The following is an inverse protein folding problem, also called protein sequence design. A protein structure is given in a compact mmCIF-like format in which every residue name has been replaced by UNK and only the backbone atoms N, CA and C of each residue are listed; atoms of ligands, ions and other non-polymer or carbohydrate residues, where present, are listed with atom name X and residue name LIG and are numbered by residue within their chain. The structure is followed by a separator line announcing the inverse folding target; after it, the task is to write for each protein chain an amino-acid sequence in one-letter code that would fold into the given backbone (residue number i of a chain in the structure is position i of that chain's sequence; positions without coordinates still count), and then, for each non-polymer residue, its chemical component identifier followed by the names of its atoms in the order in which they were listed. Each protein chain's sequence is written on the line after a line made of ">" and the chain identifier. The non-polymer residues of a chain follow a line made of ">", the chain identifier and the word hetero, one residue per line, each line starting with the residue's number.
data_IF_430972185393
#
_entry.id   IF_430972185393
#
_cell.length_a   1.000
_cell.length_b   1.000
_cell.length_c   1.000
_cell.angle_alpha   90.00
_cell.angle_beta   90.00
_cell.angle_gamma   90.00
#
_symmetry.space_group_name_H-M   'P 1'
#
loop_
_entity.id
_entity.type
_entity.pdbx_description
1 polymer ?
#
# COMPACT_ATOMS: atom_id res chain seq x y z
N UNK A 1 5.41 -16.25 21.84
CA UNK A 1 6.70 -16.83 21.95
C UNK A 1 6.48 -17.88 22.89
N UNK A 2 7.21 -19.07 21.95
CA UNK A 2 7.08 -20.42 22.38
C UNK A 2 8.42 -20.52 23.32
N UNK A 3 7.92 -20.38 24.87
CA UNK A 3 9.20 -20.37 25.84
C UNK A 3 9.62 -21.76 25.72
N UNK A 4 9.06 -22.81 25.66
CA UNK A 4 10.05 -24.13 25.85
C UNK A 4 8.92 -25.22 24.64
N UNK A 5 10.21 -25.49 24.22
CA UNK A 5 9.34 -26.67 22.79
C UNK A 5 9.16 -28.15 23.79
N UNK A 6 9.73 -28.34 24.50
CA UNK A 6 9.43 -29.73 25.19
C UNK A 6 8.07 -29.76 25.91
N UNK A 7 7.24 -28.07 26.09
CA UNK A 7 5.84 -28.14 26.77
C UNK A 7 5.38 -28.41 25.84
N UNK A 8 5.46 -28.89 24.26
CA UNK A 8 4.33 -28.72 23.71
C UNK A 8 4.34 -30.69 23.37
N UNK A 9 3.29 -30.72 23.45
CA UNK A 9 2.25 -31.72 23.53
C UNK A 9 1.50 -32.37 22.42
N UNK A 10 1.07 -31.06 21.97
CA UNK A 10 0.37 -31.31 20.74
C UNK A 10 0.26 -30.38 19.50
N UNK A 11 0.11 -30.92 18.67
CA UNK A 11 -0.06 -30.02 17.22
C UNK A 11 -1.37 -28.89 17.48
N UNK A 12 -1.59 -28.49 16.48
CA UNK A 12 -2.50 -26.81 15.88
C UNK A 12 -3.57 -27.97 15.24
N UNK A 13 -4.39 -28.88 15.93
CA UNK A 13 -4.95 -29.48 15.45
C UNK A 13 -5.53 -30.74 16.97
N UNK A 14 -4.71 -30.04 17.94
CA UNK A 14 -4.81 -30.81 19.28
C UNK A 14 -4.72 -32.25 19.01
N UNK A 15 -3.39 -33.11 17.76
CA UNK A 15 -3.25 -34.49 18.45
C UNK A 15 -1.77 -34.25 19.07
N UNK A 16 -1.69 -35.60 19.55
CA UNK A 16 -0.55 -35.74 20.40
C UNK A 16 0.62 -35.81 19.80
N UNK A 17 1.77 -35.05 20.12
CA UNK A 17 2.98 -35.13 19.45
C UNK A 17 3.55 -35.17 20.65
N UNK A 18 5.31 -35.96 19.85
CA UNK A 18 6.35 -35.51 20.55
C UNK A 18 7.90 -35.12 19.79
N UNK A 19 8.16 -34.22 20.40
CA UNK A 19 9.21 -32.97 19.88
C UNK A 19 10.36 -34.12 20.34
N UNK A 20 11.28 -34.49 18.86
CA UNK A 20 12.13 -35.11 19.09
C UNK A 20 13.53 -34.31 18.22
N UNK A 21 15.08 -34.47 17.95
CA UNK A 21 15.65 -33.58 17.37
C UNK A 21 15.78 -34.18 15.77
N UNK A 22 14.32 -34.24 14.96
CA UNK A 22 14.39 -34.79 13.82
C UNK A 22 13.29 -33.79 13.52
N UNK A 23 12.47 -33.15 14.87
CA UNK A 23 11.25 -32.59 14.59
C UNK A 23 11.07 -31.44 13.73
N UNK A 24 10.20 -31.28 12.80
CA UNK A 24 10.41 -29.85 12.02
C UNK A 24 9.30 -29.13 12.70
N UNK A 25 9.59 -27.81 13.37
CA UNK A 25 8.64 -27.05 13.68
C UNK A 25 8.18 -25.73 12.91
N UNK A 26 7.09 -25.48 12.43
CA UNK A 26 6.11 -24.53 11.72
C UNK A 26 5.42 -24.02 12.44
N UNK A 27 5.53 -22.49 12.60
CA UNK A 27 4.88 -21.97 13.16
C UNK A 27 4.51 -20.86 11.84
N UNK A 28 2.76 -20.61 12.04
CA UNK A 28 2.47 -19.96 10.47
C UNK A 28 1.20 -18.91 11.64
N UNK A 29 1.14 -18.09 10.93
CA UNK A 29 0.31 -17.20 11.48
C UNK A 29 0.22 -15.86 10.16
N UNK A 30 -1.37 -15.08 10.98
CA UNK A 30 -1.41 -14.18 9.65
C UNK A 30 -2.00 -12.91 10.51
N UNK A 31 -1.77 -11.71 9.82
CA UNK A 31 -1.43 -10.59 10.56
C UNK A 31 -1.94 -9.07 9.50
N UNK A 32 -2.62 -8.78 10.14
CA UNK A 32 -3.36 -7.09 9.42
C UNK A 32 -2.39 -5.81 9.34
N UNK A 33 -1.75 -5.34 8.80
CA UNK A 33 -1.14 -3.84 8.62
C UNK A 33 -2.16 -3.21 9.07
N UNK A 34 -1.81 -2.39 10.51
CA UNK A 34 -3.28 -1.44 10.95
C UNK A 34 -2.41 0.09 10.95
N UNK A 35 -2.81 1.12 10.88
CA UNK A 35 -2.83 2.42 10.78
C UNK A 35 -1.57 3.15 11.19
N UNK A 36 -1.02 2.13 11.74
CA UNK A 36 0.73 2.61 12.54
C UNK A 36 2.00 2.00 11.19
N UNK A 37 1.29 1.21 10.24
CA UNK A 37 2.15 0.69 9.13
C UNK A 37 3.01 1.75 8.34
N UNK A 38 4.33 1.62 9.13
CA UNK A 38 5.11 2.53 8.31
C UNK A 38 5.34 2.18 6.65
N UNK A 39 4.92 4.02 5.94
CA UNK A 39 5.09 3.64 4.58
C UNK A 39 6.54 3.95 3.89
N UNK A 40 6.82 3.46 2.85
CA UNK A 40 8.39 3.36 2.03
C UNK A 40 8.98 2.38 2.38
N UNK A 41 10.56 3.22 2.14
CA UNK A 41 11.57 2.22 2.03
C UNK A 41 12.22 1.65 3.66
N UNK A 42 11.71 1.82 4.60
CA UNK A 42 11.79 1.42 5.89
C UNK A 42 11.05 0.37 6.10
N UNK A 43 10.06 -0.27 5.53
CA UNK A 43 9.38 -0.98 5.21
C UNK A 43 8.41 -1.37 6.79
N UNK A 44 7.54 -2.72 7.20
CA UNK A 44 7.53 -3.38 8.09
C UNK A 44 8.05 -4.99 8.50
N UNK A 45 8.73 -4.54 9.09
CA UNK A 45 9.71 -6.02 9.67
C UNK A 45 9.08 -6.40 10.50
N UNK A 46 9.14 -8.07 10.05
CA UNK A 46 8.98 -9.55 11.28
C UNK A 46 10.54 -9.99 11.55
N UNK A 47 10.70 -10.61 12.68
CA UNK A 47 12.28 -10.68 12.96
C UNK A 47 11.89 -12.01 13.53
N UNK A 48 12.41 -13.25 13.18
CA UNK A 48 12.86 -14.37 13.98
C UNK A 48 14.22 -15.14 14.44
N UNK A 49 14.14 -15.52 15.79
CA UNK A 49 15.24 -16.35 15.97
C UNK A 49 15.09 -17.46 17.23
N UNK A 50 15.61 -18.34 16.95
CA UNK A 50 15.69 -19.33 18.22
C UNK A 50 16.02 -19.08 19.18
N UNK A 51 16.29 -18.94 20.40
CA UNK A 51 16.57 -18.71 21.99
C UNK A 51 17.15 -20.39 22.42
N UNK A 52 18.34 -20.81 22.38
CA UNK A 52 18.89 -22.40 23.11
C UNK A 52 19.26 -21.96 23.94
N UNK A 53 19.82 -23.68 24.94
CA UNK A 53 20.58 -24.23 25.67
C UNK A 53 21.77 -24.08 25.47
N UNK A 54 22.88 -23.39 25.37
CA UNK A 54 24.08 -23.77 25.07
C UNK A 54 25.05 -24.31 26.52
N UNK A 55 24.56 -24.65 27.59
CA UNK A 55 24.75 -25.46 29.03
C UNK A 55 23.99 -27.09 28.85
N UNK A 56 24.29 -27.90 28.30
CA UNK A 56 23.48 -29.03 28.56
C UNK A 56 23.37 -29.83 29.95
N UNK A 57 24.65 -29.50 30.87
CA UNK A 57 24.82 -30.01 32.23
C UNK A 57 24.06 -29.19 33.39
N UNK A 58 23.11 -27.76 32.67
CA UNK A 58 22.59 -26.99 33.42
C UNK A 58 20.99 -27.44 33.56
N UNK A 59 20.84 -27.59 35.01
CA UNK A 59 19.02 -27.84 35.25
C UNK A 59 18.34 -26.91 35.46
N UNK A 60 18.62 -25.49 35.17
CA UNK A 60 17.35 -24.67 34.91
C UNK A 60 18.55 -23.23 34.98
N UNK A 61 18.01 -22.20 34.32
CA UNK A 61 18.82 -21.13 34.03
C UNK A 61 20.73 -20.67 33.48
N UNK A 62 20.48 -22.22 33.08
CA UNK A 62 22.29 -22.11 32.22
C UNK A 62 22.39 -20.97 30.98
N UNK A 63 23.27 -20.80 30.27
CA UNK A 63 23.80 -19.98 29.59
C UNK A 63 22.65 -20.50 28.24
N UNK A 64 22.89 -19.52 27.56
CA UNK A 64 21.68 -19.40 25.92
C UNK A 64 22.21 -19.32 24.97
N UNK A 65 22.17 -19.09 24.50
CA UNK A 65 22.61 -18.81 22.90
C UNK A 65 21.67 -18.63 22.05
N UNK A 66 22.02 -17.68 21.31
CA UNK A 66 20.58 -17.05 20.01
C UNK A 66 21.39 -17.51 18.57
N UNK A 67 20.37 -18.06 17.50
CA UNK A 67 20.41 -17.82 16.73
C UNK A 67 20.88 -16.43 15.41
N UNK A 68 21.36 -16.42 14.64
CA UNK A 68 20.90 -15.21 13.93
C UNK A 68 19.98 -15.09 13.80
N UNK A 69 19.45 -13.48 13.48
CA UNK A 69 17.72 -13.10 13.21
C UNK A 69 17.51 -13.07 12.12
N UNK A 70 16.36 -13.74 11.23
CA UNK A 70 15.65 -14.09 10.20
C UNK A 70 14.87 -13.09 10.06
N UNK A 71 15.03 -11.85 9.04
CA UNK A 71 14.20 -10.72 8.88
C UNK A 71 13.64 -10.66 7.39
N UNK A 72 11.65 -10.06 7.75
CA UNK A 72 11.11 -10.53 6.45
C UNK A 72 10.54 -8.88 6.82
N UNK A 73 10.33 -7.92 5.71
CA UNK A 73 9.63 -7.37 5.63
C UNK A 73 8.48 -6.89 4.81
N UNK A 74 7.12 -6.42 5.01
CA UNK A 74 6.58 -5.69 4.48
C UNK A 74 6.73 -4.31 3.95
N UNK A 75 6.37 -3.93 3.13
CA UNK A 75 6.05 -2.31 2.47
C UNK A 75 4.87 -2.61 1.56
N UNK A 76 4.68 -0.89 2.32
CA UNK A 76 3.14 0.12 1.84
C UNK A 76 3.66 1.15 0.86
N UNK A 77 2.43 1.72 -0.03
CA UNK A 77 3.11 2.83 -0.83
C UNK A 77 1.49 3.74 -0.38
N UNK A 78 2.32 5.23 -1.15
CA UNK A 78 1.05 6.32 -0.95
C UNK A 78 1.01 6.99 -2.37
N UNK A 79 -0.28 6.75 -2.93
CA UNK A 79 -0.34 7.36 -3.84
C UNK A 79 -0.93 8.98 -4.08
N UNK A 80 -0.13 10.11 -4.41
CA UNK A 80 -0.63 11.71 -4.20
C UNK A 80 -0.98 12.27 -5.24
N UNK A 81 -2.19 12.86 -5.43
CA UNK A 81 -2.84 13.36 -6.17
C UNK A 81 -2.92 15.34 -6.04
N UNK A 82 -1.95 15.80 -7.17
CA UNK A 82 -2.06 16.92 -6.52
C UNK A 82 -3.15 17.35 -7.65
N UNK A 83 -4.03 18.10 -7.78
CA UNK A 83 -5.11 18.63 -8.64
C UNK A 83 -4.78 19.93 -8.96
N UNK A 84 -4.95 20.32 -9.49
CA UNK A 84 -5.03 21.14 -10.49
C UNK A 84 -5.36 22.31 -11.50
N UNK A 85 -5.53 23.14 -12.27
CA UNK A 85 -5.97 23.86 -13.38
C UNK A 85 -5.30 23.31 -14.85
N UNK A 86 -6.30 23.73 -15.93
CA UNK A 86 -5.54 23.79 -17.13
C UNK A 86 -4.08 24.34 -17.50
N UNK A 87 -3.99 25.31 -16.82
CA UNK A 87 -2.47 26.02 -16.23
C UNK A 87 -1.25 24.73 -15.79
N UNK A 88 -1.82 23.61 -15.45
CA UNK A 88 -0.73 22.60 -14.77
C UNK A 88 -0.18 23.09 -13.74
N UNK A 89 -0.53 24.36 -12.94
CA UNK A 89 0.37 24.72 -12.01
C UNK A 89 -0.25 25.22 -10.97
N UNK A 90 -1.68 26.18 -11.43
CA UNK A 90 -2.59 26.31 -10.25
C UNK A 90 -3.58 25.33 -9.10
N UNK A 91 -3.61 25.36 -7.83
CA UNK A 91 -4.25 24.42 -7.44
C UNK A 91 -5.50 24.46 -7.33
N UNK A 92 -6.44 23.51 -7.32
CA UNK A 92 -7.82 23.74 -7.92
C UNK A 92 -8.69 22.73 -6.69
N UNK A 93 -9.36 23.38 -6.24
CA UNK A 93 -10.15 22.93 -4.81
C UNK A 93 -11.31 22.56 -5.73
N UNK A 94 -12.22 21.86 -4.31
CA UNK A 94 -13.61 21.40 -4.69
C UNK A 94 -14.03 19.65 -6.03
N UNK A 95 -12.48 19.14 -6.04
CA UNK A 95 -12.73 18.05 -6.29
C UNK A 95 -12.75 16.89 -5.47
N UNK A 96 -13.11 15.59 -5.69
CA UNK A 96 -13.43 14.67 -4.95
C UNK A 96 -12.71 13.35 -5.34
N UNK A 97 -12.39 12.33 -4.92
CA UNK A 97 -11.75 11.35 -5.42
C UNK A 97 -12.42 10.01 -4.53
N UNK A 98 -12.30 9.28 -5.67
CA UNK A 98 -12.42 7.40 -4.94
C UNK A 98 -11.11 6.80 -5.51
N UNK A 99 -10.51 5.36 -4.97
CA UNK A 99 -9.38 5.35 -5.15
C UNK A 99 -9.96 3.57 -5.12
N UNK A 100 -9.71 3.08 -6.23
CA UNK A 100 -10.05 1.57 -6.55
C UNK A 100 -9.00 0.61 -7.20
N UNK A 101 -8.97 -0.43 -6.08
CA UNK A 101 -7.82 -1.67 -6.51
C UNK A 101 -8.94 -2.77 -6.88
N UNK A 102 -8.12 -3.24 -8.49
CA UNK A 102 -8.54 -4.73 -8.73
C UNK A 102 -8.28 -5.55 -7.91
N UNK A 103 -9.33 -7.04 -7.57
CA UNK A 103 -8.50 -8.06 -7.47
C UNK A 103 -7.94 -8.97 -8.25
N UNK A 104 -8.09 -10.34 -7.78
CA UNK A 104 -7.76 -11.24 -8.61
C UNK A 104 -8.08 -11.86 -9.58
N UNK A 105 -9.94 -11.61 -9.90
CA UNK A 105 -11.15 -11.89 -10.74
C UNK A 105 -10.87 -10.71 -11.51
N UNK A 106 -10.36 -9.72 -11.71
CA UNK A 106 -10.14 -8.36 -12.48
C UNK A 106 -11.30 -7.86 -12.24
N UNK A 107 -12.21 -7.82 -11.10
CA UNK A 107 -12.90 -6.43 -10.39
C UNK A 107 -12.15 -5.57 -9.82
N UNK A 108 -12.86 -3.85 -9.96
CA UNK A 108 -12.95 -2.98 -8.71
C UNK A 108 -12.89 -3.01 -7.90
N UNK A 109 -12.80 -2.79 -6.53
CA UNK A 109 -13.42 -2.80 -5.01
C UNK A 109 -12.86 -1.32 -4.73
N UNK A 110 -13.27 -1.06 -4.18
CA UNK A 110 -13.53 0.63 -3.33
C UNK A 110 -11.91 0.39 -2.70
N UNK A 111 -10.95 1.61 -2.18
CA UNK A 111 -10.16 1.17 -1.37
C UNK A 111 -10.46 2.33 -0.18
N UNK A 112 -10.60 3.32 -0.54
CA UNK A 112 -10.94 4.96 0.18
C UNK A 112 -11.68 6.12 -0.91
N UNK A 113 -12.10 6.75 -0.51
CA UNK A 113 -13.13 7.96 -1.23
C UNK A 113 -12.24 9.25 -0.31
N UNK A 114 -11.65 10.52 -1.30
CA UNK A 114 -11.51 11.92 -0.52
C UNK A 114 -12.76 12.42 -1.02
N UNK A 115 -13.75 13.14 -0.20
CA UNK A 115 -14.84 14.24 -0.36
C UNK A 115 -13.83 15.39 -0.92
N UNK A 116 -15.15 15.95 -2.17
CA UNK A 116 -14.94 17.03 -2.79
C UNK A 116 -15.01 18.26 -0.91
N UNK A 117 -14.02 19.23 -1.45
CA UNK A 117 -13.31 20.60 -0.12
C UNK A 117 -12.52 21.28 -0.45
N UNK A 118 -11.68 21.83 0.52
CA UNK A 118 -10.37 22.45 0.09
C UNK A 118 -9.25 22.45 -0.05
N UNK A 119 -9.46 20.73 0.01
CA UNK A 119 -8.23 19.90 -0.23
C UNK A 119 -7.53 20.21 -1.83
N UNK A 120 -6.28 20.44 -2.43
CA UNK A 120 -6.17 20.28 -3.65
C UNK A 120 -4.99 19.14 -3.97
N UNK A 121 -4.73 18.30 -3.03
CA UNK A 121 -3.74 17.78 -2.64
C UNK A 121 -4.42 15.94 -1.68
N UNK A 122 -4.75 15.09 -2.75
CA UNK A 122 -5.06 13.81 -2.13
C UNK A 122 -4.45 13.10 -1.86
N UNK A 123 -4.13 12.32 -0.95
CA UNK A 123 -3.04 11.13 -0.76
C UNK A 123 -4.07 10.05 0.03
N UNK A 124 -3.29 9.10 -1.12
CA UNK A 124 -4.67 7.59 -0.45
C UNK A 124 -2.92 6.81 0.46
N UNK A 125 -3.06 6.07 1.18
CA UNK A 125 -2.46 5.87 1.80
C UNK A 125 -2.29 4.62 1.73
N UNK A 126 -1.50 3.11 2.34
CA UNK A 126 -1.14 1.66 2.53
C UNK A 126 -1.47 1.40 2.12
N UNK A 127 -1.24 1.02 0.45
CA UNK A 127 -1.20 0.73 -0.39
C UNK A 127 -0.18 -0.55 -0.88
N UNK A 128 -0.84 -1.31 -1.53
CA UNK A 128 0.18 -2.67 -1.96
C UNK A 128 0.63 -2.32 -4.22
N UNK A 129 1.56 -2.94 -4.03
CA UNK A 129 1.74 -3.32 -5.46
C UNK A 129 0.25 -3.58 -6.20
N UNK A 130 0.08 -3.59 -7.07
CA UNK A 130 -1.55 -3.83 -8.00
C UNK A 130 -1.80 -3.05 -8.88
N UNK A 131 -3.15 -3.37 -9.77
CA UNK A 131 -3.84 -2.45 -10.63
C UNK A 131 -4.25 -1.43 -10.14
N UNK A 132 -4.86 -0.37 -10.06
CA UNK A 132 -5.78 0.71 -9.84
C UNK A 132 -6.37 1.92 -10.48
N UNK A 133 -7.44 1.65 -9.84
CA UNK A 133 -8.05 2.53 -10.55
C UNK A 133 -8.85 4.14 -9.85
N UNK A 134 -8.22 5.15 -10.51
CA UNK A 134 -8.53 6.54 -9.66
C UNK A 134 -10.26 7.22 -10.18
N UNK A 135 -10.80 7.68 -9.86
CA UNK A 135 -12.14 8.01 -10.40
C UNK A 135 -11.88 9.44 -9.77
N UNK A 136 -12.35 10.61 -10.31
CA UNK A 136 -12.85 11.80 -9.65
C UNK A 136 -14.70 11.79 -10.05
N UNK A 137 -14.66 11.64 -8.61
CA UNK A 137 -16.51 11.29 -8.41
C UNK A 137 -16.76 12.99 -7.97
N UNK A 138 -16.02 13.68 -8.00
CA UNK A 138 -16.78 15.13 -7.71
C UNK A 138 -15.50 16.59 -8.58
N UNK A 139 -16.57 17.26 -9.27
CA UNK A 139 -15.90 17.90 -10.04
C UNK A 139 -15.53 19.02 -9.95
N UNK A 140 -14.54 19.96 -9.87
CA UNK A 140 -14.95 21.63 -9.51
C UNK A 140 -15.95 21.89 -10.83
N UNK A 141 -16.41 23.11 -10.03
CA UNK A 141 -17.59 23.97 -10.54
C UNK A 141 -16.92 24.66 -11.67
N UNK A 142 -17.14 24.62 -12.86
CA UNK A 142 -16.78 24.83 -13.81
C UNK A 142 -16.07 24.29 -15.02
N UNK A 143 -15.84 23.20 -14.78
CA UNK A 143 -14.78 22.24 -15.03
C UNK A 143 -15.26 20.79 -15.50
N UNK A 144 -14.38 20.40 -16.17
CA UNK A 144 -14.61 18.89 -17.44
C UNK A 144 -14.82 17.96 -16.59
N UNK A 145 -15.06 16.80 -15.30
CA UNK A 145 -14.86 15.63 -15.10
C UNK A 145 -13.64 15.41 -15.95
N UNK A 146 -12.53 14.56 -15.23
CA UNK A 146 -11.89 13.63 -16.11
C UNK A 146 -12.29 12.75 -16.05
N UNK A 147 -11.78 11.39 -17.28
CA UNK A 147 -12.22 10.21 -17.69
C UNK A 147 -11.25 9.37 -16.37
N UNK A 148 -12.03 8.71 -15.96
CA UNK A 148 -11.19 7.30 -14.76
C UNK A 148 -9.97 7.06 -15.55
N UNK A 149 -8.74 7.07 -14.73
CA UNK A 149 -7.52 6.76 -15.00
C UNK A 149 -7.44 5.35 -14.41
N UNK A 150 -6.25 4.78 -14.92
CA UNK A 150 -5.98 3.12 -14.75
C UNK A 150 -4.45 3.12 -14.50
N UNK A 151 -4.05 2.75 -13.29
CA UNK A 151 -2.60 2.71 -13.56
C UNK A 151 -2.09 1.57 -12.68
N UNK A 152 -0.69 0.90 -12.62
CA UNK A 152 -0.49 0.07 -12.08
C UNK A 152 0.48 0.43 -11.11
N UNK A 153 0.65 0.20 -9.62
CA UNK A 153 1.84 -0.07 -9.05
C UNK A 153 2.83 -1.44 -9.37
N UNK A 154 3.95 -0.68 -9.47
CA UNK A 154 4.67 -1.79 -9.37
C UNK A 154 6.36 -1.74 -8.35
N UNK A 155 6.52 -2.15 -7.48
CA UNK A 155 7.91 -2.83 -6.74
C UNK A 155 8.53 -3.49 -7.00
N UNK A 156 9.94 -3.38 -6.70
CA UNK A 156 10.90 -4.62 -6.73
C UNK A 156 11.52 -4.16 -5.22
N UNK A 157 12.18 -5.70 -4.71
CA UNK A 157 12.66 -5.50 -3.31
C UNK A 157 13.98 -7.01 -3.34
N UNK A 158 14.48 -6.33 -2.61
CA UNK A 158 15.85 -7.19 -2.00
C UNK A 158 15.35 -8.67 -1.23
N UNK A 159 15.39 -9.83 -2.24
CA UNK A 159 14.84 -10.85 -1.33
C UNK A 159 16.07 -11.44 -0.70
N UNK A 160 17.10 -11.33 -1.10
CA UNK A 160 18.72 -12.08 -0.66
C UNK A 160 19.15 -11.34 0.31
N UNK A 161 19.08 -10.33 0.98
CA UNK A 161 19.43 -9.75 2.00
C UNK A 161 18.90 -10.22 3.13
N UNK A 162 19.45 -10.28 4.59
CA UNK A 162 19.32 -10.62 5.56
C UNK A 162 18.26 -8.92 6.09
N UNK A 163 18.80 -7.88 5.15
CA UNK A 163 17.72 -6.52 5.67
C UNK A 163 17.40 -6.37 4.25
N UNK A 164 15.82 -6.99 3.98
CA UNK A 164 15.11 -6.51 2.96
C UNK A 164 15.06 -5.20 3.08
N UNK A 165 15.35 -4.74 1.43
CA UNK A 165 14.87 -3.11 1.05
C UNK A 165 14.10 -3.07 -0.04
N UNK A 166 13.73 -1.98 -0.09
CA UNK A 166 12.72 -1.74 -1.28
C UNK A 166 13.76 -0.61 -2.79
N UNK A 167 13.94 -1.95 -3.72
CA UNK A 167 14.75 -1.11 -4.49
C UNK A 167 14.61 -0.28 -5.75
N UNK A 168 13.36 -0.33 -5.77
CA UNK A 168 12.30 0.02 -7.00
C UNK A 168 10.59 0.78 -7.11
N UNK A 169 10.27 1.61 -7.03
CA UNK A 169 8.89 1.79 -6.96
C UNK A 169 8.16 2.38 -7.96
N UNK A 170 6.96 2.33 -8.89
CA UNK A 170 7.01 2.86 -10.32
C UNK A 170 5.61 3.09 -10.12
N UNK A 171 4.76 3.87 -10.83
CA UNK A 171 3.36 3.54 -11.30
C UNK A 171 3.49 4.29 -12.43
N UNK A 172 2.64 3.13 -13.63
CA UNK A 172 2.41 3.96 -14.60
C UNK A 172 0.67 3.51 -15.18
N UNK A 173 0.73 4.62 -16.08
CA UNK A 173 -0.84 5.02 -16.57
C UNK A 173 -1.19 3.69 -17.43
N UNK A 174 -1.99 3.02 -17.52
CA UNK A 174 -2.59 1.68 -18.51
C UNK A 174 -3.93 2.64 -19.08
N UNK A 175 -4.45 3.25 -19.11
CA UNK A 175 -6.27 4.16 -19.25
C UNK A 175 -5.05 4.91 -21.03
N UNK A 176 -6.02 4.98 -21.39
CA UNK A 176 -5.97 6.14 -22.98
C UNK A 176 -5.51 7.65 -21.55
N UNK A 177 -6.04 8.07 -20.69
CA UNK A 177 -5.57 9.02 -20.16
C UNK A 177 -4.96 8.54 -19.40
N UNK A 178 -3.62 9.33 -19.73
CA UNK A 178 -2.41 9.04 -18.36
C UNK A 178 -2.27 10.52 -17.81
N UNK A 179 -1.68 9.17 -16.87
CA UNK A 179 -1.13 10.01 -15.62
C UNK A 179 0.46 9.50 -15.60
N UNK A 180 1.46 11.31 -15.79
CA UNK A 180 2.50 11.02 -15.18
C UNK A 180 2.87 10.93 -13.83
N UNK A 181 3.48 9.72 -13.04
CA UNK A 181 3.88 10.05 -11.56
C UNK A 181 5.34 9.98 -11.54
N UNK A 182 5.48 10.83 -10.69
CA UNK A 182 7.36 10.38 -9.86
C UNK A 182 7.19 10.05 -8.78
N UNK A 183 8.37 8.53 -8.57
CA UNK A 183 8.12 8.26 -7.54
C UNK A 183 9.37 8.55 -6.75
N UNK A 184 9.13 8.60 -5.28
CA UNK A 184 10.01 8.48 -4.01
C UNK A 184 10.19 7.58 -3.21
N UNK A 185 11.31 6.67 -3.35
CA UNK A 185 11.49 5.67 -2.68
C UNK A 185 11.50 5.72 -1.11
N UNK A 186 12.02 6.29 -0.88
CA UNK A 186 12.33 6.84 0.85
C UNK A 186 10.77 6.83 1.54
N UNK A 187 10.14 7.75 1.05
CA UNK A 187 8.72 7.71 1.16
C UNK A 187 7.51 7.34 0.66
N UNK A 188 7.55 6.52 -0.21
CA UNK A 188 7.01 5.56 -0.80
C UNK A 188 5.74 5.87 -1.50
N UNK A 189 6.57 6.82 -2.23
CA UNK A 189 5.02 8.10 -2.73
C UNK A 189 5.36 8.20 -4.28
N UNK A 190 4.31 7.63 -4.50
CA UNK A 190 4.03 8.24 -6.22
C UNK A 190 3.06 9.19 -6.40
N UNK A 191 3.69 10.71 -7.17
CA UNK A 191 2.59 11.58 -6.95
C UNK A 191 2.47 12.30 -8.19
N UNK A 192 1.45 12.50 -8.78
CA UNK A 192 0.66 12.67 -10.18
C UNK A 192 0.18 14.27 -10.01
N UNK A 193 -0.27 15.20 -10.87
CA UNK A 193 -1.09 16.16 -11.25
C UNK A 193 -2.08 15.82 -12.08
N UNK A 194 -3.42 15.94 -11.78
CA UNK A 194 -4.77 15.16 -12.30
C UNK A 194 -5.17 17.02 -12.39
N UNK A 195 -5.60 17.62 -13.90
CA UNK A 195 -5.23 18.59 -14.69
C UNK A 195 -7.51 18.39 -14.96
N UNK A 196 -7.94 19.33 -14.65
CA UNK A 196 -8.75 19.47 -14.99
C UNK A 196 -8.83 20.71 -15.99
N UNK A 197 -9.81 20.63 -17.25
CA UNK A 197 -10.15 21.73 -18.05
C UNK A 197 -11.54 22.63 -18.05
N UNK A 198 -11.37 23.99 -18.47
CA UNK A 198 -12.49 24.06 -18.28
C UNK A 198 -13.56 24.09 -19.55
N UNK A 199 -14.62 24.00 -18.49
CA UNK A 199 -16.09 23.50 -19.38
C UNK A 199 -16.33 24.41 -20.24
N UNK A 200 -16.39 24.71 -21.58
CA UNK A 200 -17.24 25.23 -22.71
C UNK A 200 -18.57 26.13 -21.87
N UNK A 201 -18.53 27.65 -21.65
CA UNK A 201 -19.96 27.66 -21.35
C UNK A 201 -20.27 27.86 -22.80
N UNK A 202 -21.60 27.26 -23.39
CA UNK A 202 -22.56 27.40 -24.33
C UNK A 202 -22.80 29.13 -24.36
N UNK A 203 -22.73 29.59 -25.33
CA UNK A 203 -23.41 31.06 -25.75
C UNK A 203 -24.91 31.11 -25.29
N UNK A 204 -24.99 31.45 -24.09
CA UNK A 204 -26.88 31.97 -24.46
C UNK A 204 -27.47 32.44 -25.08
N UNK A 205 -27.99 31.33 -26.35
CA UNK A 205 -28.72 31.86 -27.53
C UNK A 205 -30.17 32.33 -26.49
N UNK A 206 -30.09 33.57 -26.65
CA UNK A 206 -30.83 34.40 -25.96
C UNK A 206 -32.12 34.26 -27.31
N UNK A 207 -33.30 33.57 -26.74
CA UNK A 207 -34.74 33.66 -27.50
C UNK A 207 -34.66 35.30 -27.76
N UNK A 208 -34.60 35.72 -28.63
CA UNK A 208 -35.37 37.13 -29.26
C UNK A 208 -36.74 36.58 -29.74
N UNK A 209 -37.64 36.93 -28.45
CA UNK A 209 -39.34 36.78 -29.32
C UNK A 209 -39.27 37.54 -30.05
N UNK A 210 -39.86 37.28 -30.92
CA UNK A 210 -40.41 37.91 -31.97
C UNK A 210 -41.92 38.38 -31.83
N UNK A 211 -42.48 39.47 -31.50
CA UNK A 211 -43.89 39.82 -30.96
C UNK A 211 -43.95 39.99 -32.28
#
# INVERSE_FOLDING_TARGET
>A
TINDLKTVTTDHKGQAVTITKDSKIVVRYTAKLNDQAVIGSTGNSNTASLIYSNDPNSTGGGSKGETPKDKVAVFTYQVVINKVDQDKQTPLKGAGFTLYKKDATGKYTKVTEIAAGETTTFTFKGLSAGDYKLSETQTPAGYNTIADVEFKISAEMDRTSDNPTLKSLTATATSTNKLTFTSNITDGSLTANVVNKKGSILPSTGSIGTT
#
